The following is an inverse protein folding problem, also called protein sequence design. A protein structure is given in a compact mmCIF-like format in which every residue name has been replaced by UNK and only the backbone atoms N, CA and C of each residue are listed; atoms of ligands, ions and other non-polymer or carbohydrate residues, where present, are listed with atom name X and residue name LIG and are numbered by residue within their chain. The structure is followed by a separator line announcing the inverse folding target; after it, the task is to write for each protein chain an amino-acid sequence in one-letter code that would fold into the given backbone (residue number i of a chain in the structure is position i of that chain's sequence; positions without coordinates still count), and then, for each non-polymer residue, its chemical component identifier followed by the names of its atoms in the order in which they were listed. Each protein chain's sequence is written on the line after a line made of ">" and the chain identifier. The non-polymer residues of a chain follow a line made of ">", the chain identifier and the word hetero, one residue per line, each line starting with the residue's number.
data_IF_482825986272
#
_entry.id   IF_482825986272
#
_cell.length_a   1.000
_cell.length_b   1.000
_cell.length_c   1.000
_cell.angle_alpha   90.00
_cell.angle_beta   90.00
_cell.angle_gamma   90.00
#
_symmetry.space_group_name_H-M   'P 1'
#
loop_
_entity.id
_entity.type
_entity.pdbx_description
1 polymer ?
#
# COMPACT_ATOMS: atom_id res chain seq x y z
N UNK A 1 -32.17 -3.83 24.84
CA UNK A 1 -33.47 -3.43 23.88
C UNK A 1 -34.43 -3.14 24.77
N UNK A 2 -34.84 -4.51 25.41
CA UNK A 2 -36.25 -4.38 26.39
C UNK A 2 -36.01 -4.09 27.50
N UNK A 3 -34.95 -4.33 28.25
CA UNK A 3 -35.06 -3.48 29.50
C UNK A 3 -34.55 -1.93 29.95
N UNK A 4 -34.45 -1.54 28.61
CA UNK A 4 -34.05 0.06 28.45
C UNK A 4 -35.74 0.08 28.60
N UNK A 5 -37.04 -0.07 27.86
CA UNK A 5 -38.19 -0.06 27.75
C UNK A 5 -39.04 -0.04 29.24
N UNK A 6 -38.47 -1.62 30.01
CA UNK A 6 -38.62 -2.04 31.27
C UNK A 6 -38.57 -1.01 32.34
N UNK A 7 -36.92 -0.57 32.83
CA UNK A 7 -36.69 0.66 32.93
C UNK A 7 -37.07 1.87 32.56
N UNK A 8 -37.55 2.27 31.19
CA UNK A 8 -38.30 3.94 31.31
C UNK A 8 -40.00 3.52 31.46
N UNK A 9 -40.51 2.33 32.06
CA UNK A 9 -41.85 1.90 32.02
C UNK A 9 -42.09 2.13 33.64
N UNK A 10 -40.89 2.06 34.80
CA UNK A 10 -41.01 1.68 35.71
C UNK A 10 -41.50 0.99 36.05
N UNK A 11 -41.22 -0.43 35.50
CA UNK A 11 -41.41 -1.80 35.45
C UNK A 11 -39.88 -2.42 36.44
N UNK A 12 -40.36 -3.41 37.16
CA UNK A 12 -39.42 -4.58 37.72
C UNK A 12 -38.71 -5.71 37.40
N UNK A 13 -37.66 -5.00 36.99
CA UNK A 13 -36.19 -5.99 35.70
C UNK A 13 -35.89 -6.98 36.80
N UNK A 14 -36.39 -8.10 36.60
CA UNK A 14 -35.45 -9.73 37.04
C UNK A 14 -33.73 -9.58 37.36
N UNK A 15 -33.45 -9.63 38.30
CA UNK A 15 -32.15 -9.78 38.47
C UNK A 15 -31.25 -10.51 37.75
N UNK A 16 -31.65 -11.70 37.10
CA UNK A 16 -31.05 -11.83 36.28
C UNK A 16 -30.59 -11.11 34.89
N UNK A 17 -31.88 -10.87 34.37
CA UNK A 17 -31.94 -9.36 33.24
C UNK A 17 -30.93 -8.22 33.44
N UNK A 18 -30.96 -7.76 34.84
CA UNK A 18 -30.10 -6.63 35.53
C UNK A 18 -28.83 -7.05 35.17
N UNK A 19 -28.32 -7.95 35.50
CA UNK A 19 -26.99 -8.44 35.78
C UNK A 19 -26.21 -8.16 34.15
N UNK A 20 -27.34 -9.03 32.84
CA UNK A 20 -26.88 -8.72 31.21
C UNK A 20 -27.24 -7.51 31.13
N UNK A 21 -28.13 -6.66 31.62
CA UNK A 21 -28.00 -5.36 30.90
C UNK A 21 -27.13 -4.19 31.46
N UNK A 22 -26.19 -4.45 32.50
CA UNK A 22 -25.29 -3.79 33.04
C UNK A 22 -23.99 -3.82 32.54
N UNK A 23 -23.83 -5.41 31.56
CA UNK A 23 -23.11 -5.48 30.81
C UNK A 23 -23.00 -5.30 28.81
N UNK A 24 -24.62 -4.90 29.23
CA UNK A 24 -24.78 -4.55 27.40
C UNK A 24 -23.97 -3.21 26.62
N UNK A 25 -23.69 -2.52 27.11
CA UNK A 25 -23.19 -1.87 26.48
C UNK A 25 -21.84 -1.84 26.25
N UNK A 26 -21.01 -2.37 27.27
CA UNK A 26 -19.45 -3.02 27.49
C UNK A 26 -19.53 -4.14 26.16
N UNK A 27 -20.77 -5.01 26.12
CA UNK A 27 -20.63 -5.78 25.32
C UNK A 27 -21.01 -5.38 24.09
N UNK A 28 -21.67 -4.57 23.14
CA UNK A 28 -21.85 -3.70 22.08
C UNK A 28 -20.66 -3.03 21.59
N UNK A 29 -19.77 -1.95 22.56
CA UNK A 29 -18.58 -2.02 21.98
C UNK A 29 -17.68 -2.81 21.61
N UNK A 30 -17.29 -4.13 22.46
CA UNK A 30 -16.80 -4.76 22.17
C UNK A 30 -16.99 -5.53 20.84
N UNK A 31 -18.66 -5.69 20.30
CA UNK A 31 -18.64 -5.93 19.34
C UNK A 31 -18.62 -5.34 17.73
N UNK A 32 -18.52 -3.95 18.09
CA UNK A 32 -18.41 -2.61 17.09
C UNK A 32 -17.19 -2.39 16.88
N UNK A 33 -16.29 -2.52 18.28
CA UNK A 33 -14.59 -2.83 17.76
C UNK A 33 -14.08 -4.10 16.75
N UNK A 34 -14.32 -5.15 17.03
CA UNK A 34 -14.33 -6.52 16.21
C UNK A 34 -14.97 -6.62 14.85
N UNK A 35 -16.20 -5.40 14.69
CA UNK A 35 -16.86 -5.66 13.47
C UNK A 35 -16.17 -4.44 12.67
N UNK A 36 -15.57 -3.39 13.17
CA UNK A 36 -14.53 -2.68 12.31
C UNK A 36 -13.55 -3.32 12.20
N UNK A 37 -12.80 -4.13 13.09
CA UNK A 37 -11.44 -5.09 12.72
C UNK A 37 -12.08 -5.74 11.74
N UNK A 38 -12.75 -6.54 11.37
CA UNK A 38 -13.35 -7.58 10.05
C UNK A 38 -13.16 -6.86 8.82
N UNK A 39 -14.18 -5.86 9.19
CA UNK A 39 -14.69 -4.76 7.88
C UNK A 39 -13.30 -3.81 7.36
N UNK A 40 -12.52 -4.02 8.22
CA UNK A 40 -11.15 -3.02 7.59
C UNK A 40 -10.21 -4.32 7.26
N UNK A 41 -10.03 -5.13 7.47
CA UNK A 41 -9.35 -6.30 6.95
C UNK A 41 -10.01 -7.05 5.60
N UNK A 42 -11.49 -7.40 5.73
CA UNK A 42 -11.91 -7.56 4.67
C UNK A 42 -12.02 -6.13 3.13
N UNK A 43 -11.75 -5.34 3.29
CA UNK A 43 -11.53 -4.12 2.44
C UNK A 43 -10.10 -4.02 2.35
N UNK A 44 -9.12 -4.55 3.10
CA UNK A 44 -7.46 -4.77 2.78
C UNK A 44 -7.76 -5.81 1.36
N UNK A 45 -8.01 -7.19 2.27
CA UNK A 45 -8.02 -8.29 1.30
C UNK A 45 -8.60 -7.92 -0.40
N UNK A 46 -9.94 -7.17 -0.12
CA UNK A 46 -10.78 -7.74 -1.39
C UNK A 46 -10.19 -6.34 -2.37
N UNK A 47 -9.40 -5.36 -1.50
CA UNK A 47 -8.49 -4.54 -2.93
C UNK A 47 -6.94 -4.70 -3.40
N UNK A 48 -6.41 -6.16 -3.23
CA UNK A 48 -5.45 -6.46 -3.67
C UNK A 48 -5.63 -7.60 -4.85
N UNK A 49 -4.87 -7.34 -6.14
CA UNK A 49 -5.06 -8.50 -6.75
C UNK A 49 -3.98 -9.52 -6.71
N UNK A 50 -4.48 -10.47 -7.50
CA UNK A 50 -3.81 -12.09 -7.45
C UNK A 50 -2.54 -12.22 -7.04
N UNK A 51 -1.55 -11.42 -7.46
CA UNK A 51 -0.52 -11.11 -7.10
C UNK A 51 -0.11 -10.44 -6.09
N UNK A 52 -0.56 -9.17 -5.93
CA UNK A 52 -0.56 -8.64 -4.39
C UNK A 52 -0.56 -9.76 -3.34
N UNK A 53 -1.75 -10.50 -3.36
CA UNK A 53 -2.22 -11.17 -2.60
C UNK A 53 -0.92 -12.64 -2.06
N UNK A 54 -0.46 -12.60 -3.18
CA UNK A 54 0.98 -13.33 -3.24
C UNK A 54 2.12 -12.71 -2.32
N UNK A 55 1.94 -11.86 -2.80
CA UNK A 55 3.29 -11.07 -2.24
C UNK A 55 2.87 -10.65 -0.62
N UNK A 56 1.83 -10.22 -0.38
CA UNK A 56 1.18 -10.25 0.83
C UNK A 56 0.79 -10.72 2.10
N UNK A 57 0.72 -12.45 1.35
CA UNK A 57 0.69 -13.75 2.24
C UNK A 57 0.89 -13.89 3.72
N UNK A 58 2.12 -13.55 3.64
CA UNK A 58 2.86 -13.65 4.66
C UNK A 58 2.49 -12.35 6.20
N UNK A 59 2.41 -11.79 5.69
CA UNK A 59 2.21 -9.80 6.86
C UNK A 59 0.57 -10.80 6.63
N UNK A 60 -0.47 -11.10 5.65
CA UNK A 60 -1.63 -11.35 6.17
C UNK A 60 -1.92 -12.38 7.20
N UNK A 61 -1.54 -13.57 7.14
CA UNK A 61 -1.26 -14.88 7.72
C UNK A 61 -0.81 -14.38 9.20
N UNK A 62 0.41 -13.43 9.20
CA UNK A 62 0.57 -12.92 10.67
C UNK A 62 -0.55 -12.00 11.50
N UNK A 63 -1.20 -11.31 10.61
CA UNK A 63 -2.19 -10.69 11.22
C UNK A 63 -3.49 -11.38 11.89
N UNK A 64 -3.92 -12.62 10.73
CA UNK A 64 -4.90 -13.45 10.89
C UNK A 64 -4.26 -14.32 11.96
N UNK A 65 -2.89 -14.67 12.26
CA UNK A 65 -3.08 -15.61 13.53
C UNK A 65 -3.07 -14.85 14.63
N UNK A 66 -3.21 -13.24 15.08
CA UNK A 66 -2.72 -12.48 15.76
C UNK A 66 -4.79 -12.39 15.59
N UNK A 67 -5.66 -12.62 15.30
CA UNK A 67 -7.18 -12.22 15.15
C UNK A 67 -7.94 -13.43 15.22
N UNK A 68 -7.03 -14.58 15.04
CA UNK A 68 -8.00 -15.70 15.20
C UNK A 68 -7.99 -16.38 17.28
N UNK A 69 -7.19 -16.02 17.75
CA UNK A 69 -7.83 -16.32 19.24
C UNK A 69 -8.56 -15.18 19.84
N UNK A 70 -8.93 -14.41 18.94
CA UNK A 70 -10.09 -13.61 19.60
C UNK A 70 -11.58 -14.18 19.05
N UNK A 71 -11.48 -15.15 17.89
CA UNK A 71 -12.76 -15.46 17.35
C UNK A 71 -12.76 -16.45 18.75
N UNK A 72 -12.03 -17.72 18.82
CA UNK A 72 -12.17 -18.76 19.92
C UNK A 72 -12.25 -18.41 21.62
N UNK A 73 -11.77 -17.11 21.46
CA UNK A 73 -11.68 -17.12 23.41
C UNK A 73 -12.25 -15.69 24.00
N UNK A 74 -12.71 -14.69 23.14
CA UNK A 74 -13.62 -13.70 23.32
C UNK A 74 -15.35 -14.47 23.60
N UNK A 75 -15.47 -14.89 24.73
CA UNK A 75 -16.68 -15.28 25.41
C UNK A 75 -17.39 -13.89 26.14
N UNK A 76 -18.72 -13.68 26.07
CA UNK A 76 -19.61 -12.84 26.54
C UNK A 76 -19.42 -12.74 28.19
N UNK A 77 -18.38 -13.54 28.64
CA UNK A 77 -17.90 -13.70 30.12
C UNK A 77 -16.66 -13.07 30.17
N UNK A 78 -15.67 -13.52 28.97
CA UNK A 78 -14.35 -13.31 29.01
C UNK A 78 -14.05 -11.70 29.61
N UNK A 79 -13.32 -11.57 30.50
CA UNK A 79 -12.82 -10.21 30.85
C UNK A 79 -11.21 -9.96 29.98
N UNK A 80 -11.66 -10.06 28.53
CA UNK A 80 -10.84 -10.20 27.61
C UNK A 80 -10.42 -8.91 27.32
N UNK A 81 -9.47 -7.98 28.23
CA UNK A 81 -9.55 -6.21 28.18
C UNK A 81 -9.55 -5.84 26.61
N UNK A 82 -10.20 -4.73 26.91
CA UNK A 82 -10.06 -3.70 25.86
C UNK A 82 -8.40 -4.07 24.75
N UNK A 83 -7.17 -4.00 25.72
CA UNK A 83 -6.09 -3.96 25.11
C UNK A 83 -6.06 -5.67 23.90
N UNK A 84 -6.71 -6.12 23.86
CA UNK A 84 -6.57 -7.47 22.81
C UNK A 84 -7.05 -6.85 21.93
N UNK A 85 -8.02 -6.26 21.85
CA UNK A 85 -9.16 -5.47 20.90
C UNK A 85 -8.29 -4.31 20.27
N UNK A 86 -7.41 -3.32 20.98
CA UNK A 86 -6.81 -2.35 20.70
C UNK A 86 -5.77 -2.82 20.13
N UNK A 87 -4.84 -3.96 20.16
CA UNK A 87 -3.89 -4.45 19.90
C UNK A 87 -4.14 -4.85 18.60
N UNK A 88 -5.52 -5.97 18.64
CA UNK A 88 -6.08 -6.62 16.98
C UNK A 88 -6.39 -4.91 16.10
N UNK A 89 -6.62 -4.26 16.22
CA UNK A 89 -6.91 -2.63 15.88
C UNK A 89 -5.55 -2.20 15.05
N UNK A 90 -4.57 -2.18 16.05
CA UNK A 90 -3.60 -1.42 16.16
C UNK A 90 -3.09 -2.04 14.48
N UNK A 91 -2.70 -3.45 15.17
CA UNK A 91 -2.12 -4.68 13.89
C UNK A 91 -2.74 -4.51 12.61
N UNK A 92 -4.10 -4.90 12.71
CA UNK A 92 -5.09 -4.12 11.19
C UNK A 92 -4.59 -2.90 10.39
N UNK A 93 -4.32 -1.61 11.12
CA UNK A 93 -4.03 -0.02 10.83
C UNK A 93 -2.93 -0.10 10.50
N UNK A 94 -1.84 -1.07 10.77
CA UNK A 94 -0.31 -0.73 10.38
C UNK A 94 -0.61 -1.82 9.34
N UNK A 95 -0.94 -2.53 8.78
CA UNK A 95 -1.33 -3.30 8.00
C UNK A 95 -1.97 -2.33 6.58
N UNK A 96 -3.24 -1.89 7.26
CA UNK A 96 -3.92 -0.73 5.97
C UNK A 96 -2.73 0.43 5.40
N UNK A 97 -1.77 1.00 6.79
CA UNK A 97 -1.13 1.92 6.50
C UNK A 97 -0.31 1.75 5.33
N UNK A 98 0.54 0.22 5.62
CA UNK A 98 1.78 -0.66 4.87
C UNK A 98 1.23 -0.59 3.07
N UNK A 99 0.25 -1.15 3.10
CA UNK A 99 -1.10 -0.93 1.43
C UNK A 99 -0.97 0.26 1.56
N UNK A 100 -1.14 1.05 1.76
CA UNK A 100 -1.11 2.52 1.25
C UNK A 100 0.27 2.85 0.52
N UNK A 101 1.13 2.94 1.72
CA UNK A 101 2.43 2.98 1.57
C UNK A 101 2.84 2.62 -0.06
N UNK A 102 2.81 0.95 -0.08
CA UNK A 102 2.80 0.06 -1.26
C UNK A 102 2.71 0.97 -2.38
N UNK A 103 0.62 1.22 -2.27
CA UNK A 103 0.70 1.73 -3.84
C UNK A 103 0.86 2.94 -3.78
N UNK A 104 1.37 3.72 -2.77
CA UNK A 104 1.64 5.33 -3.55
C UNK A 104 3.22 4.73 -3.95
N UNK A 105 4.08 4.19 -3.35
CA UNK A 105 5.24 3.78 -3.75
C UNK A 105 5.12 3.48 -5.68
N UNK A 106 4.42 2.37 -5.66
CA UNK A 106 3.95 2.25 -6.90
C UNK A 106 3.48 2.79 -8.05
N UNK A 107 2.84 4.02 -7.42
CA UNK A 107 1.94 5.12 -8.41
C UNK A 107 3.33 5.79 -8.72
N UNK A 108 4.12 6.48 -7.78
CA UNK A 108 5.02 7.34 -8.18
C UNK A 108 6.00 6.76 -9.11
N UNK A 109 6.61 5.43 -8.80
CA UNK A 109 7.29 4.38 -9.67
C UNK A 109 6.55 4.71 -11.63
N UNK A 110 5.60 4.45 -11.50
CA UNK A 110 5.05 4.61 -12.62
C UNK A 110 4.97 5.81 -13.46
N UNK A 111 4.31 7.12 -11.97
CA UNK A 111 4.75 8.31 -12.63
C UNK A 111 5.88 8.78 -13.20
N UNK A 112 7.15 8.19 -13.09
CA UNK A 112 8.72 8.60 -12.44
C UNK A 112 8.65 7.95 -14.34
N UNK A 113 8.32 6.47 -14.59
CA UNK A 113 8.46 5.82 -15.88
C UNK A 113 7.98 6.72 -16.98
N UNK A 114 6.45 7.52 -16.48
CA UNK A 114 5.80 8.09 -17.49
C UNK A 114 6.82 9.36 -18.11
N UNK A 115 7.47 9.95 -17.27
CA UNK A 115 8.03 11.17 -17.19
C UNK A 115 9.48 10.05 -18.35
N UNK A 116 10.14 9.26 -18.11
CA UNK A 116 11.30 9.32 -18.77
C UNK A 116 10.87 8.86 -19.92
N UNK A 117 9.73 8.44 -20.35
CA UNK A 117 8.63 8.56 -21.75
C UNK A 117 8.67 9.86 -22.44
N UNK A 118 8.67 10.75 -21.42
CA UNK A 118 8.22 12.13 -22.08
C UNK A 118 9.85 13.01 -22.21
N UNK A 119 10.63 12.39 -21.51
CA UNK A 119 12.14 13.40 -21.80
C UNK A 119 12.99 12.60 -23.30
N UNK A 120 12.62 13.45 -23.93
CA UNK A 120 13.61 12.57 -25.64
C UNK A 120 14.86 13.37 -25.31
N UNK A 121 15.91 12.09 -25.84
CA UNK A 121 16.99 12.19 -25.89
C UNK A 121 17.62 13.75 -27.19
N UNK A 122 16.76 14.07 -27.71
CA UNK A 122 16.96 15.17 -28.84
C UNK A 122 15.94 16.40 -29.21
N UNK A 123 16.50 16.97 -29.02
CA UNK A 123 15.35 18.70 -29.07
C UNK A 123 16.13 19.55 -30.15
N UNK A 124 15.73 19.18 -31.21
CA UNK A 124 16.55 20.59 -32.20
C UNK A 124 15.67 21.28 -32.26
N UNK A 125 15.84 22.82 -32.51
CA UNK A 125 15.22 24.03 -32.00
C UNK A 125 14.30 24.07 -33.59
N UNK A 126 13.10 23.98 -33.55
CA UNK A 126 12.58 24.19 -34.95
C UNK A 126 13.00 26.15 -35.13
N UNK A 127 13.30 26.51 -36.57
CA UNK A 127 13.84 27.85 -37.31
C UNK A 127 15.03 28.24 -37.02
N UNK A 128 16.00 27.50 -36.73
CA UNK A 128 17.43 27.75 -36.37
C UNK A 128 18.21 26.75 -37.44
N UNK A 129 19.04 27.94 -38.21
CA UNK A 129 20.42 28.09 -38.69
C UNK A 129 21.08 27.60 -38.36
N UNK A 130 21.71 26.47 -37.47
CA UNK A 130 22.74 25.63 -37.27
C UNK A 130 23.84 25.45 -38.03
N UNK A 131 25.17 26.34 -37.64
CA UNK A 131 26.66 25.45 -37.71
C UNK A 131 26.60 24.03 -37.34
N UNK A 132 26.74 22.95 -38.37
CA UNK A 132 26.93 21.92 -37.80
C UNK A 132 27.70 21.68 -36.43
N UNK A 133 29.31 22.22 -36.31
CA UNK A 133 29.55 22.16 -34.76
C UNK A 133 28.98 22.35 -33.37
N UNK A 134 27.90 23.76 -33.78
CA UNK A 134 27.30 24.31 -32.83
C UNK A 134 25.79 23.39 -32.47
N UNK A 135 25.14 22.84 -33.97
CA UNK A 135 24.55 21.76 -33.58
C UNK A 135 25.04 20.92 -32.57
N UNK A 136 26.17 19.88 -32.53
CA UNK A 136 26.85 19.21 -31.98
C UNK A 136 26.86 19.43 -30.58
N UNK A 137 27.52 20.50 -30.24
CA UNK A 137 27.67 20.60 -29.12
C UNK A 137 26.59 21.13 -28.93
N UNK A 138 25.06 21.17 -28.93
CA UNK A 138 24.09 22.03 -27.68
C UNK A 138 23.38 20.70 -28.01
N UNK A 139 23.33 19.71 -28.71
CA UNK A 139 23.01 18.43 -28.66
C UNK A 139 23.56 17.45 -27.51
N UNK A 140 25.03 17.45 -27.59
CA UNK A 140 25.49 17.07 -25.99
C UNK A 140 25.43 17.49 -24.81
N UNK A 141 25.62 18.71 -24.67
CA UNK A 141 24.72 19.47 -23.50
C UNK A 141 23.47 18.70 -23.01
N UNK A 142 22.91 19.33 -23.93
CA UNK A 142 21.41 18.36 -23.91
C UNK A 142 21.08 17.03 -23.25
N UNK A 143 22.08 16.20 -24.07
CA UNK A 143 22.01 15.08 -24.00
C UNK A 143 22.65 14.46 -22.42
N UNK A 144 23.82 15.33 -22.35
CA UNK A 144 24.46 15.09 -20.48
C UNK A 144 23.17 15.15 -19.48
N UNK A 145 22.32 16.67 -20.06
CA UNK A 145 21.11 17.27 -18.82
C UNK A 145 20.17 15.89 -18.90
N UNK A 146 19.70 15.68 -19.92
CA UNK A 146 18.68 14.30 -19.89
C UNK A 146 19.30 13.15 -18.84
N UNK A 147 20.73 12.55 -19.26
CA UNK A 147 21.47 11.62 -18.86
C UNK A 147 21.73 12.00 -17.29
N UNK A 148 21.47 13.08 -16.62
CA UNK A 148 21.66 13.56 -15.48
C UNK A 148 20.07 13.26 -14.66
N UNK A 149 19.22 13.43 -15.25
CA UNK A 149 18.19 13.40 -14.89
C UNK A 149 17.22 12.06 -15.38
N UNK A 150 17.42 11.33 -15.84
CA UNK A 150 17.08 9.83 -16.14
C UNK A 150 17.73 9.25 -15.24
N UNK A 151 19.00 9.41 -14.51
CA UNK A 151 19.83 9.02 -13.36
C UNK A 151 19.35 9.19 -12.34
N UNK A 152 18.54 10.55 -11.71
CA UNK A 152 17.94 10.99 -11.03
C UNK A 152 16.56 10.47 -10.65
N UNK A 153 16.24 10.16 -11.76
CA UNK A 153 14.67 9.28 -11.71
C UNK A 153 15.05 7.81 -11.50
N UNK A 154 16.15 7.02 -11.44
CA UNK A 154 16.63 5.79 -11.34
C UNK A 154 16.62 5.45 -10.11
N UNK A 155 17.32 6.78 -9.37
CA UNK A 155 17.71 6.94 -7.78
C UNK A 155 16.63 7.18 -7.17
N UNK A 156 15.54 7.68 -7.53
CA UNK A 156 13.83 7.75 -6.84
C UNK A 156 13.13 6.34 -6.92
N UNK A 157 13.37 5.81 -7.98
CA UNK A 157 12.88 4.47 -8.12
C UNK A 157 13.45 3.43 -7.23
N UNK A 158 14.81 3.20 -6.87
CA UNK A 158 15.53 2.67 -5.88
C UNK A 158 14.90 2.92 -4.63
N UNK A 159 14.63 4.31 -3.94
CA UNK A 159 14.06 5.56 -3.22
C UNK A 159 13.08 4.26 -2.79
N UNK A 160 12.09 4.13 -3.70
CA UNK A 160 10.73 3.83 -3.87
C UNK A 160 10.80 2.06 -3.24
N UNK A 161 11.52 0.95 -3.65
CA UNK A 161 12.02 -0.24 -4.10
C UNK A 161 12.55 -0.53 -2.59
N UNK A 162 13.17 0.36 -1.82
CA UNK A 162 13.87 0.24 -0.80
C UNK A 162 13.00 0.55 0.54
N UNK A 163 12.21 1.65 0.32
CA UNK A 163 11.29 1.68 1.20
C UNK A 163 9.95 0.33 1.59
N UNK A 164 9.62 -0.41 0.18
CA UNK A 164 8.75 -1.05 0.15
C UNK A 164 9.38 -2.31 0.61
N UNK A 165 10.90 -2.42 0.69
CA UNK A 165 11.42 -3.50 1.00
C UNK A 165 11.91 -3.45 2.58
N UNK A 166 11.64 -2.43 3.29
CA UNK A 166 11.79 -2.61 4.89
C UNK A 166 10.57 -2.54 5.56
N UNK A 167 9.20 -2.57 4.43
CA UNK A 167 8.11 -3.07 5.45
C UNK A 167 7.96 -4.48 5.46
N UNK A 168 8.82 -5.51 4.18
CA UNK A 168 8.59 -6.80 3.79
C UNK A 168 10.06 -7.14 5.06
N UNK A 169 10.83 -6.42 5.46
CA UNK A 169 12.18 -7.06 6.52
C UNK A 169 12.01 -8.33 6.75
N UNK A 170 10.89 -8.47 7.63
CA UNK A 170 10.59 -9.26 8.97
C UNK A 170 10.07 -10.82 8.33
N UNK A 171 9.51 -10.43 7.05
CA UNK A 171 8.80 -11.33 6.53
C UNK A 171 9.60 -12.25 4.68
N UNK A 172 10.87 -11.36 4.61
CA UNK A 172 11.45 -11.91 3.07
C UNK A 172 11.85 -13.08 3.00
N UNK A 173 12.02 -14.26 4.21
CA UNK A 173 12.76 -15.35 3.81
C UNK A 173 11.54 -16.31 3.76
N UNK A 174 10.30 -15.75 3.64
CA UNK A 174 8.93 -17.03 3.63
C UNK A 174 8.94 -16.24 1.75
N UNK A 175 8.73 -15.15 1.26
CA UNK A 175 8.52 -14.12 -0.05
C UNK A 175 9.45 -14.27 -1.26
N UNK A 176 10.62 -14.42 -1.31
CA UNK A 176 11.97 -14.15 -1.69
C UNK A 176 11.62 -13.93 -3.28
N UNK A 177 10.80 -15.78 -3.66
CA UNK A 177 10.18 -15.61 -4.92
C UNK A 177 9.48 -14.47 -5.44
N UNK A 178 8.28 -13.95 -4.68
CA UNK A 178 7.31 -13.11 -5.01
C UNK A 178 7.77 -11.62 -5.11
N UNK A 179 9.16 -11.39 -3.92
CA UNK A 179 9.80 -10.20 -4.27
C UNK A 179 10.89 -9.95 -5.78
N UNK A 180 11.05 -11.14 -5.91
CA UNK A 180 12.02 -11.09 -7.28
C UNK A 180 11.00 -10.88 -8.38
N UNK A 181 9.60 -11.63 -8.60
CA UNK A 181 9.09 -11.09 -9.77
C UNK A 181 8.33 -9.93 -9.30
N UNK A 182 8.54 -8.95 -8.37
CA UNK A 182 7.93 -7.92 -8.27
C UNK A 182 8.96 -6.54 -8.81
N UNK A 183 10.29 -6.89 -8.25
CA UNK A 183 11.30 -6.44 -9.02
C UNK A 183 11.51 -6.68 -10.38
N UNK A 184 11.54 -7.46 -11.31
CA UNK A 184 11.72 -8.02 -12.04
C UNK A 184 10.33 -7.25 -13.09
N UNK A 185 8.99 -6.97 -12.50
CA UNK A 185 8.70 -5.97 -13.08
C UNK A 185 8.75 -4.40 -13.18
N UNK A 186 9.16 -3.97 -12.21
CA UNK A 186 9.60 -2.85 -12.69
C UNK A 186 11.08 -2.47 -13.53
N UNK A 187 11.91 -3.41 -13.23
CA UNK A 187 13.03 -3.84 -14.49
C UNK A 187 12.48 -3.39 -15.84
N UNK A 188 11.37 -4.59 -15.68
CA UNK A 188 10.44 -4.35 -17.02
C UNK A 188 10.19 -3.12 -17.89
N UNK A 189 9.39 -2.57 -16.63
CA UNK A 189 8.64 -1.05 -16.79
C UNK A 189 9.64 -0.29 -17.01
N UNK A 190 10.77 -0.30 -16.40
CA UNK A 190 11.70 0.74 -16.85
C UNK A 190 12.56 0.69 -18.35
N UNK A 191 12.77 -0.91 -18.19
CA UNK A 191 13.03 -0.83 -19.86
C UNK A 191 12.40 -0.31 -21.08
N UNK A 192 10.98 -0.93 -20.49
CA UNK A 192 10.01 -0.01 -21.70
C UNK A 192 10.17 1.37 -21.72
N UNK A 193 9.95 1.80 -20.70
CA UNK A 193 9.87 3.28 -20.89
C UNK A 193 11.12 4.07 -21.88
N UNK A 194 12.67 3.33 -21.30
CA UNK A 194 13.71 4.20 -22.13
C UNK A 194 13.61 3.35 -23.50
N UNK A 195 13.08 2.50 -24.26
CA UNK A 195 12.97 2.19 -25.39
C UNK A 195 11.67 3.05 -25.57
N UNK A 196 10.52 3.75 -25.45
CA UNK A 196 10.19 4.19 -25.77
C UNK A 196 10.86 5.85 -26.08
N UNK A 197 11.56 6.00 -24.91
CA UNK A 197 12.26 7.44 -24.96
C UNK A 197 13.27 7.30 -25.96
N UNK A 198 13.77 6.45 -26.19
CA UNK A 198 14.74 6.01 -26.72
C UNK A 198 14.16 6.52 -28.81
N UNK A 199 12.79 5.72 -28.80
CA UNK A 199 12.04 5.69 -29.93
C UNK A 199 11.49 7.18 -30.05
N UNK A 200 10.93 7.77 -29.79
CA UNK A 200 10.09 9.25 -29.39
C UNK A 200 11.14 10.07 -29.96
N UNK A 201 12.42 10.05 -29.55
CA UNK A 201 13.54 11.00 -29.54
C UNK A 201 13.79 10.35 -31.05
N UNK A 202 13.50 9.67 -31.79
CA UNK A 202 13.59 9.18 -32.92
C UNK A 202 12.55 9.97 -34.05
N UNK A 203 11.49 9.94 -33.22
CA UNK A 203 10.43 10.03 -34.01
C UNK A 203 9.71 11.77 -33.90
N UNK A 204 10.68 12.21 -33.31
CA UNK A 204 10.67 13.74 -33.40
C UNK A 204 11.13 14.32 -35.06
N UNK A 205 10.26 14.52 -35.63
CA UNK A 205 10.45 14.78 -36.85
C UNK A 205 10.95 16.33 -37.04
N UNK A 206 12.81 16.04 -37.70
CA UNK A 206 13.00 16.98 -38.20
C UNK A 206 12.01 18.15 -39.21
#
# INVERSE_FOLDING_TARGET
>A
HEAKYWEALNYEIPTYVKSVYQKADSIKFVYECVLNVVLDYNKIISSFSDDERLLFKPLISSVEKKIMPGLNKLTWNADVGDEYIAECSNNTAELQAFVDDYKSCNLNIVSICEKICDSPFFYIRPNCAFDIHDLVHEMVVYMDDILMKLTSYYHEIIKYIILVFEGFEHVMGTMANQWIKYINNFDTLMEEALKINCRNSFEIRL
#
